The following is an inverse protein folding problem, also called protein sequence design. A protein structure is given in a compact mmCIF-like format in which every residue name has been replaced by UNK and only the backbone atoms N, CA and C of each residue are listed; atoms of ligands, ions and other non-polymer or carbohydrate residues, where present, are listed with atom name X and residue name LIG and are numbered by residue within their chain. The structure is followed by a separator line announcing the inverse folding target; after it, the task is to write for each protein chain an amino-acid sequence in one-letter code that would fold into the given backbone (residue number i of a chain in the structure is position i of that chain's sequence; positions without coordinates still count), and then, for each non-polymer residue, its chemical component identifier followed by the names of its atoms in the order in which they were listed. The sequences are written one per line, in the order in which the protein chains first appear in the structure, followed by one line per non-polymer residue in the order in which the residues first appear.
data_IF_278774381314
#
_entry.id   IF_278774381314
#
_cell.length_a   1.000
_cell.length_b   1.000
_cell.length_c   1.000
_cell.angle_alpha   90.00
_cell.angle_beta   90.00
_cell.angle_gamma   90.00
#
_symmetry.space_group_name_H-M   'P 1'
#
loop_
_entity.id
_entity.type
_entity.pdbx_description
1 polymer ?
#
# COMPACT_ATOMS: atom_id res chain seq x y z
N UNK A 1 -6.26 0.26 39.89
CA UNK A 1 -6.63 -0.04 38.24
C UNK A 1 -5.77 -0.42 37.54
N UNK A 2 -6.38 -1.50 37.50
CA UNK A 2 -5.31 -2.42 36.26
C UNK A 2 -5.38 -2.18 34.97
N UNK A 3 -4.14 -1.53 34.69
CA UNK A 3 -3.41 -1.26 33.50
C UNK A 3 -3.33 -2.57 32.29
N UNK A 4 -4.67 -2.96 32.06
CA UNK A 4 -4.51 -4.04 31.32
C UNK A 4 -3.69 -3.08 30.00
N UNK A 5 -3.04 -4.47 29.89
CA UNK A 5 -1.79 -4.69 28.19
C UNK A 5 -2.51 -4.32 26.99
N UNK A 6 -2.15 -3.20 26.85
CA UNK A 6 -2.71 -3.28 25.14
C UNK A 6 -1.98 -3.25 24.44
N UNK A 7 -2.60 -3.53 23.05
CA UNK A 7 -1.26 -3.34 21.62
C UNK A 7 -1.70 -1.86 21.14
N UNK A 8 -0.41 -1.20 21.10
CA UNK A 8 -0.29 0.06 20.36
C UNK A 8 -0.30 0.13 19.25
N UNK A 9 -1.01 0.77 18.26
CA UNK A 9 -1.37 1.27 16.74
C UNK A 9 -1.19 2.20 16.15
N UNK A 10 -0.19 2.66 16.00
CA UNK A 10 0.06 4.19 15.35
C UNK A 10 -0.73 4.02 13.89
N UNK A 11 -1.54 5.14 13.44
CA UNK A 11 -2.02 5.62 12.63
C UNK A 11 -1.61 7.15 11.85
N UNK A 12 -1.96 7.55 10.58
CA UNK A 12 -1.81 8.72 10.34
C UNK A 12 -3.57 9.42 10.56
N UNK A 13 -3.18 9.92 11.29
CA UNK A 13 -4.49 11.28 12.18
C UNK A 13 -5.38 12.10 11.27
N UNK A 14 -5.04 12.55 9.97
CA UNK A 14 -5.49 13.32 8.92
C UNK A 14 -4.62 13.30 7.88
N UNK A 15 -5.07 13.05 6.15
CA UNK A 15 -4.40 12.86 5.65
C UNK A 15 -4.71 11.39 4.45
N UNK A 16 -4.17 11.10 3.34
CA UNK A 16 -4.33 10.20 2.54
C UNK A 16 -4.21 8.81 3.03
N UNK A 17 -3.57 8.53 4.00
CA UNK A 17 -3.70 6.92 4.55
C UNK A 17 -5.05 6.99 5.81
N UNK A 18 -5.64 7.73 6.34
CA UNK A 18 -6.54 7.74 7.44
C UNK A 18 -7.39 7.29 7.06
N UNK A 19 -8.41 7.66 6.19
CA UNK A 19 -9.59 6.90 5.86
C UNK A 19 -9.54 5.31 5.45
N UNK A 20 -8.54 5.07 4.67
CA UNK A 20 -8.17 3.82 3.96
C UNK A 20 -7.49 2.79 5.31
N UNK A 21 -6.91 4.11 6.58
CA UNK A 21 -6.50 2.51 7.35
C UNK A 21 -7.72 2.11 8.19
N UNK A 22 -8.71 3.53 8.63
CA UNK A 22 -9.82 3.38 9.09
C UNK A 22 -10.74 2.44 8.52
N UNK A 23 -10.72 2.31 7.84
CA UNK A 23 -11.70 1.41 6.81
C UNK A 23 -11.04 -0.20 6.88
N UNK A 24 -9.29 -0.12 7.01
CA UNK A 24 -9.30 -1.33 7.33
C UNK A 24 -9.11 -1.76 8.24
N UNK A 25 -9.21 -1.25 9.67
CA UNK A 25 -8.91 -1.56 11.11
C UNK A 25 -11.09 -1.92 11.37
N UNK A 26 -11.99 -1.35 10.60
CA UNK A 26 -13.32 -1.54 10.82
C UNK A 26 -13.69 -3.15 9.91
N UNK A 27 -12.90 -3.62 8.41
CA UNK A 27 -13.15 -4.40 7.98
C UNK A 27 -12.55 -5.54 9.18
N UNK A 28 -11.23 -5.91 10.16
CA UNK A 28 -10.92 -6.64 10.37
C UNK A 28 -11.88 -6.88 12.13
N UNK A 29 -12.79 -5.90 11.83
CA UNK A 29 -13.45 -5.97 12.98
C UNK A 29 -13.39 -5.04 14.66
N UNK A 30 -12.56 -4.29 14.00
CA UNK A 30 -12.21 -3.33 15.43
C UNK A 30 -13.47 -1.89 15.27
N UNK A 31 -14.00 -1.42 16.83
CA UNK A 31 -14.88 -1.07 17.46
C UNK A 31 -14.18 0.49 17.75
N UNK A 32 -13.95 1.42 16.62
CA UNK A 32 -13.40 2.04 16.89
C UNK A 32 -14.20 3.48 17.38
N UNK A 33 -13.78 3.72 18.31
CA UNK A 33 -14.54 5.13 19.22
C UNK A 33 -13.77 6.32 18.85
N UNK A 34 -13.68 6.47 17.21
CA UNK A 34 -12.76 7.56 16.63
C UNK A 34 -13.29 9.19 17.00
N UNK A 35 -13.60 9.32 18.09
CA UNK A 35 -14.09 11.01 18.24
C UNK A 35 -12.92 12.15 17.67
N UNK A 36 -13.34 13.05 16.67
CA UNK A 36 -12.10 13.84 16.13
C UNK A 36 -11.03 14.46 16.84
N UNK A 37 -11.39 14.68 18.44
CA UNK A 37 -10.74 15.24 19.22
C UNK A 37 -9.78 14.46 19.83
N UNK A 38 -9.43 13.06 20.19
CA UNK A 38 -8.61 11.92 20.87
C UNK A 38 -8.12 11.73 20.12
N UNK A 39 -6.57 11.76 20.89
CA UNK A 39 -5.27 11.48 19.89
C UNK A 39 -5.05 9.93 20.13
N UNK A 40 -5.56 9.71 20.96
CA UNK A 40 -5.45 8.20 21.60
C UNK A 40 -6.95 7.88 21.65
N UNK A 41 -7.34 6.69 20.85
CA UNK A 41 -8.63 6.04 20.58
C UNK A 41 -8.46 5.14 21.21
N UNK A 42 -9.46 4.28 22.23
CA UNK A 42 -9.51 2.83 22.72
C UNK A 42 -10.24 1.96 21.77
N UNK A 43 -9.65 0.88 21.39
CA UNK A 43 -11.00 0.37 20.51
C UNK A 43 -11.76 -1.08 21.80
N UNK A 44 -13.15 -0.26 21.45
CA UNK A 44 -13.83 -0.88 22.25
C UNK A 44 -14.44 -2.74 22.13
N UNK A 45 -13.72 -3.72 21.84
CA UNK A 45 -13.49 -5.19 21.47
C UNK A 45 -12.47 -5.55 21.55
N UNK A 46 -11.35 -5.11 21.86
CA UNK A 46 -10.34 -5.52 21.31
C UNK A 46 -8.97 -5.23 22.34
N UNK A 47 -8.60 -5.42 23.34
CA UNK A 47 -7.23 -4.55 24.15
C UNK A 47 -6.42 -4.06 23.45
N UNK A 48 -6.52 -3.25 22.49
CA UNK A 48 -5.94 -1.98 21.35
C UNK A 48 -6.43 -0.86 21.52
N UNK A 49 -5.12 0.10 21.37
CA UNK A 49 -5.40 1.75 21.33
C UNK A 49 -4.31 1.97 19.82
N UNK A 50 -5.42 3.12 19.36
CA UNK A 50 -4.96 3.64 18.21
C UNK A 50 -4.52 4.78 18.39
N UNK A 51 -3.25 5.08 17.93
CA UNK A 51 -3.02 6.44 17.99
C UNK A 51 -2.69 7.26 16.70
N UNK A 52 -3.12 8.26 16.87
CA UNK A 52 -3.78 9.00 15.73
C UNK A 52 -2.46 10.06 15.58
N UNK A 53 -1.24 10.39 14.80
CA UNK A 53 -0.27 10.97 14.91
C UNK A 53 -0.11 11.87 13.38
N UNK A 54 1.19 12.55 12.99
CA UNK A 54 1.35 12.74 11.79
C UNK A 54 2.29 11.59 11.05
N UNK A 55 2.15 11.38 10.32
CA UNK A 55 2.83 9.87 9.35
C UNK A 55 4.08 10.60 9.34
N UNK A 56 4.76 11.35 9.92
CA UNK A 56 6.03 12.03 9.58
C UNK A 56 6.43 10.85 11.04
N UNK A 57 6.00 10.74 12.01
CA UNK A 57 6.21 10.51 13.24
C UNK A 57 6.25 9.02 13.68
N UNK A 58 5.27 8.24 12.83
CA UNK A 58 5.03 7.04 12.65
C UNK A 58 6.26 6.02 13.29
N UNK A 59 7.34 6.16 11.66
CA UNK A 59 8.46 5.25 11.85
C UNK A 59 9.24 5.33 13.10
N UNK A 60 9.32 6.53 13.46
CA UNK A 60 10.14 6.80 14.45
C UNK A 60 9.42 6.15 16.42
N UNK A 61 8.36 6.50 16.51
CA UNK A 61 7.34 5.70 17.03
C UNK A 61 7.71 4.21 17.54
N UNK A 62 7.75 4.00 16.29
CA UNK A 62 7.52 2.09 16.17
C UNK A 62 9.43 1.68 16.20
N UNK A 63 10.26 2.61 15.91
CA UNK A 63 11.34 2.02 16.16
C UNK A 63 11.82 2.19 17.43
N UNK A 64 11.70 3.40 18.13
CA UNK A 64 11.48 3.62 19.61
C UNK A 64 10.92 2.85 20.34
N UNK A 65 10.11 1.80 19.96
CA UNK A 65 9.23 0.97 20.86
C UNK A 65 8.27 1.64 21.79
N UNK A 66 7.76 3.06 21.00
CA UNK A 66 6.51 3.69 22.04
C UNK A 66 5.38 3.24 21.44
N UNK A 67 4.96 2.91 19.91
CA UNK A 67 4.02 2.03 19.40
C UNK A 67 4.60 0.91 19.40
N UNK A 68 3.99 -0.60 18.97
CA UNK A 68 3.78 -1.81 18.95
C UNK A 68 3.92 -2.02 17.25
N UNK A 69 2.58 -1.24 16.87
CA UNK A 69 2.76 -1.58 15.29
C UNK A 69 2.35 0.18 14.88
N UNK A 70 2.71 0.30 13.54
CA UNK A 70 2.35 1.56 12.96
C UNK A 70 2.24 1.12 11.49
N UNK A 71 1.31 1.82 10.86
CA UNK A 71 0.33 2.24 9.40
C UNK A 71 1.17 3.43 8.64
N UNK A 72 1.79 3.07 7.49
CA UNK A 72 2.74 4.24 7.41
C UNK A 72 3.40 3.87 5.90
N UNK A 73 3.05 5.10 4.78
CA UNK A 73 3.87 4.67 3.24
C UNK A 73 5.51 4.39 3.49
N UNK A 74 5.47 3.50 2.33
CA UNK A 74 6.99 2.98 2.37
C UNK A 74 8.10 4.20 2.27
N UNK A 75 7.52 5.06 1.49
CA UNK A 75 8.49 6.17 1.02
C UNK A 75 8.82 7.03 2.85
N UNK A 76 7.77 7.56 3.17
CA UNK A 76 7.77 8.33 5.07
C UNK A 76 9.06 7.11 5.45
N UNK A 77 8.63 5.77 5.58
CA UNK A 77 9.42 5.10 6.14
C UNK A 77 10.68 4.77 6.15
N UNK A 78 11.15 4.55 4.77
CA UNK A 78 12.53 4.15 4.12
C UNK A 78 13.39 5.85 4.44
N UNK A 79 12.96 6.91 4.28
CA UNK A 79 13.30 7.90 4.47
C UNK A 79 13.74 7.91 6.07
N UNK A 80 12.94 8.13 7.09
CA UNK A 80 13.06 8.36 8.17
C UNK A 80 14.06 6.99 8.88
N UNK A 81 14.09 6.08 8.14
CA UNK A 81 15.08 4.29 8.85
C UNK A 81 16.37 5.06 8.08
N UNK A 82 16.71 5.77 6.40
CA UNK A 82 17.92 6.57 6.32
C UNK A 82 18.59 7.59 6.94
N UNK A 83 17.74 8.59 7.63
CA UNK A 83 18.11 9.64 8.18
C UNK A 83 18.70 9.25 9.48
N UNK A 84 17.69 8.23 10.57
CA UNK A 84 18.35 7.44 11.24
C UNK A 84 19.61 6.92 11.06
N UNK A 85 19.48 6.13 10.62
CA UNK A 85 21.10 5.26 9.97
C UNK A 85 22.34 6.41 10.30
N UNK A 86 21.70 7.57 9.04
CA UNK A 86 23.20 8.82 8.92
C UNK A 86 23.30 9.29 10.51
N UNK A 87 22.16 9.47 11.01
CA UNK A 87 22.63 9.82 12.36
C UNK A 87 22.74 8.87 13.45
N UNK A 88 22.89 7.87 13.49
CA UNK A 88 23.55 6.39 14.13
C UNK A 88 21.83 6.82 15.71
N UNK A 89 20.85 6.51 14.83
CA UNK A 89 20.46 6.12 15.50
C UNK A 89 19.26 4.95 15.90
N UNK A 90 18.70 4.31 16.06
CA UNK A 90 17.57 3.30 16.15
C UNK A 90 16.85 3.54 15.30
N UNK A 91 16.82 2.51 13.79
CA UNK A 91 16.50 2.50 12.81
C UNK A 91 15.68 1.35 12.59
N UNK A 92 15.67 0.26 13.72
CA UNK A 92 15.42 -1.12 13.08
C UNK A 92 13.74 -1.16 13.47
N UNK A 93 13.51 -2.55 12.73
CA UNK A 93 11.42 -2.62 12.44
C UNK A 93 11.32 -3.57 11.96
N UNK A 94 10.19 -4.42 12.15
CA UNK A 94 10.09 -5.58 11.33
C UNK A 94 8.73 -5.20 10.56
N UNK A 95 9.06 -5.15 8.95
CA UNK A 95 7.94 -4.89 7.97
C UNK A 95 6.99 -6.10 7.83
N UNK A 96 5.69 -5.96 8.50
CA UNK A 96 4.84 -7.22 8.68
C UNK A 96 4.33 -7.89 7.27
N UNK A 97 3.35 -6.59 6.64
CA UNK A 97 2.60 -6.44 5.70
C UNK A 97 2.76 -5.29 4.70
N UNK A 98 2.80 -5.92 3.25
CA UNK A 98 2.25 -4.30 2.25
C UNK A 98 0.85 -4.25 2.15
N UNK A 99 0.35 -3.04 2.40
CA UNK A 99 -0.96 -2.66 2.28
C UNK A 99 -1.30 -2.24 0.69
N UNK A 100 -2.55 -2.89 0.39
CA UNK A 100 -3.20 -2.69 -1.10
C UNK A 100 -3.99 -0.97 -1.17
N UNK A 101 -2.94 0.04 -0.57
CA UNK A 101 -3.61 1.61 -0.91
C UNK A 101 -2.50 2.15 -0.32
N UNK A 102 -2.46 3.59 -0.70
CA UNK A 102 -1.88 4.23 -0.87
C UNK A 102 -0.61 4.38 -1.38
N UNK A 103 -0.86 3.83 -2.75
CA UNK A 103 -0.34 3.72 -3.98
C UNK A 103 0.25 4.89 -4.11
N UNK A 104 1.81 5.38 -4.20
CA UNK A 104 2.13 6.65 -5.06
C UNK A 104 3.91 5.86 -5.83
N UNK A 105 4.26 7.02 -6.61
CA UNK A 105 6.31 6.89 -6.55
C UNK A 105 6.81 8.10 -6.46
N UNK A 106 7.47 8.26 -6.05
CA UNK A 106 8.60 9.35 -5.59
C UNK A 106 9.69 9.28 -7.31
N UNK A 107 9.45 10.60 -7.67
CA UNK A 107 9.54 10.76 -9.08
C UNK A 107 10.61 12.04 -9.08
N UNK A 108 11.38 11.95 -10.19
CA UNK A 108 12.26 13.52 -10.66
C UNK A 108 11.48 14.24 -11.67
N UNK A 109 11.16 15.25 -11.80
CA UNK A 109 10.54 16.01 -12.70
C UNK A 109 11.60 17.48 -12.64
N UNK A 110 11.46 17.57 -14.32
CA UNK A 110 12.02 18.57 -14.72
C UNK A 110 10.84 19.72 -15.93
N UNK A 111 11.54 21.25 -15.63
CA UNK A 111 10.76 22.17 -16.43
C UNK A 111 10.51 21.57 -17.91
N UNK A 112 9.01 21.62 -18.63
CA UNK A 112 9.20 21.60 -19.63
C UNK A 112 10.35 22.27 -20.67
N UNK A 113 10.61 21.22 -21.45
CA UNK A 113 11.82 21.47 -22.76
C UNK A 113 13.03 21.18 -22.17
N UNK A 114 13.16 20.85 -20.94
CA UNK A 114 14.69 19.83 -20.23
C UNK A 114 15.30 18.76 -21.72
N UNK A 115 16.13 18.65 -21.67
CA UNK A 115 16.73 17.37 -22.67
C UNK A 115 17.09 16.48 -22.16
N UNK A 116 15.81 15.39 -21.53
CA UNK A 116 16.16 14.33 -21.15
C UNK A 116 16.87 13.69 -21.92
N UNK A 117 18.43 12.94 -21.47
CA UNK A 117 18.75 11.83 -22.41
C UNK A 117 18.54 10.63 -21.53
N UNK A 118 18.14 10.41 -20.45
CA UNK A 118 18.17 9.09 -19.62
C UNK A 118 19.44 9.85 -18.27
N UNK A 119 19.55 9.11 -17.11
CA UNK A 119 19.79 9.51 -15.66
C UNK A 119 20.93 10.23 -15.87
N UNK A 120 21.69 10.25 -16.62
CA UNK A 120 23.00 10.40 -16.55
C UNK A 120 23.00 12.02 -17.32
N UNK A 121 22.08 12.68 -17.56
CA UNK A 121 21.41 14.19 -17.81
C UNK A 121 21.26 14.78 -16.33
N UNK A 122 21.15 14.01 -15.55
CA UNK A 122 20.71 14.31 -13.74
C UNK A 122 22.10 15.11 -13.30
N UNK A 123 23.28 14.57 -14.06
CA UNK A 123 24.49 14.31 -13.24
C UNK A 123 25.05 15.93 -12.86
N UNK A 124 25.11 16.57 -11.70
CA UNK A 124 25.51 17.85 -11.33
C UNK A 124 24.29 19.01 -10.88
N UNK A 125 22.78 18.18 -11.33
CA UNK A 125 21.70 18.95 -10.77
C UNK A 125 21.50 19.24 -9.48
N UNK A 126 20.78 20.32 -9.15
CA UNK A 126 20.11 20.49 -8.10
C UNK A 126 18.89 20.19 -8.13
N UNK A 127 18.32 19.43 -6.92
CA UNK A 127 16.61 19.02 -6.75
C UNK A 127 16.19 19.43 -5.47
N UNK A 128 15.17 20.10 -5.59
CA UNK A 128 14.02 20.59 -4.65
C UNK A 128 13.48 18.94 -4.32
N UNK A 129 13.38 18.69 -3.17
CA UNK A 129 12.29 18.05 -2.13
C UNK A 129 12.45 17.75 -0.58
N UNK A 130 11.44 16.75 -0.68
CA UNK A 130 11.27 16.09 0.75
C UNK A 130 11.80 14.74 1.11
N UNK A 131 12.18 14.41 0.37
CA UNK A 131 12.48 12.85 0.81
C UNK A 131 14.48 13.08 0.06
N UNK A 132 14.95 13.65 1.10
CA UNK A 132 16.64 13.95 0.81
C UNK A 132 17.25 12.46 0.52
N UNK A 133 16.83 12.06 1.62
CA UNK A 133 17.86 10.37 1.99
C UNK A 133 17.95 9.61 0.28
N UNK A 134 16.21 9.17 0.06
CA UNK A 134 15.93 8.63 -1.33
C UNK A 134 16.14 9.18 -1.89
N UNK A 135 16.35 10.65 -2.79
CA UNK A 135 17.28 10.74 -3.87
C UNK A 135 18.84 10.47 -3.59
N UNK A 136 19.72 10.76 -2.33
CA UNK A 136 20.54 10.25 -2.33
C UNK A 136 21.03 9.13 -2.77
N UNK A 137 20.25 8.29 -1.78
CA UNK A 137 20.40 6.61 -2.03
C UNK A 137 20.35 6.03 -3.56
N UNK A 138 19.56 6.43 -4.50
CA UNK A 138 18.92 6.40 -5.83
C UNK A 138 20.52 7.03 -6.62
N UNK A 139 20.67 8.25 -6.38
CA UNK A 139 21.31 8.91 -7.06
C UNK A 139 23.06 7.91 -7.06
N UNK A 140 23.29 7.89 -5.74
CA UNK A 140 24.59 6.83 -5.17
C UNK A 140 24.76 5.46 -5.84
N UNK A 141 23.52 4.84 -6.26
CA UNK A 141 22.81 3.75 -7.07
C UNK A 141 23.07 3.75 -8.41
N UNK A 142 22.91 4.62 -9.22
CA UNK A 142 23.05 4.90 -10.35
C UNK A 142 24.16 5.95 -10.61
N UNK A 143 25.42 6.17 -10.00
CA UNK A 143 26.58 6.90 -9.80
C UNK A 143 26.45 8.36 -10.75
N UNK A 144 25.55 8.98 -10.68
CA UNK A 144 25.43 10.19 -10.76
C UNK A 144 25.71 11.03 -9.12
N UNK A 145 26.09 12.17 -9.25
CA UNK A 145 25.99 13.19 -8.15
C UNK A 145 24.68 14.35 -8.55
N UNK A 146 24.13 14.29 -6.98
CA UNK A 146 22.73 15.32 -7.13
C UNK A 146 23.20 16.21 -6.34
N UNK A 147 22.71 17.42 -6.16
CA UNK A 147 22.45 18.44 -4.98
C UNK A 147 20.92 18.47 -4.54
N UNK A 148 20.92 19.01 -3.84
CA UNK A 148 19.32 19.24 -3.15
C UNK A 148 19.13 20.14 -2.14
N UNK A 149 17.43 20.44 -2.45
CA UNK A 149 17.11 21.82 -1.49
C UNK A 149 16.07 21.41 -0.74
N UNK A 150 16.16 20.48 0.63
CA UNK A 150 15.20 20.26 1.61
C UNK A 150 14.05 21.20 2.09
N UNK A 151 12.76 21.17 1.35
CA UNK A 151 11.32 21.67 1.49
C UNK A 151 10.56 20.66 2.01
N UNK A 152 9.39 21.12 2.60
CA UNK A 152 8.53 20.99 3.48
C UNK A 152 6.96 20.77 3.05
N UNK A 153 7.33 21.03 1.99
CA UNK A 153 5.79 21.43 1.17
C UNK A 153 6.12 22.62 -0.07
N UNK A 154 5.19 22.12 -1.05
CA UNK A 154 5.35 23.43 -2.38
C UNK A 154 6.58 23.24 -2.78
N UNK A 155 6.81 22.02 -3.03
CA UNK A 155 8.51 21.62 -4.06
C UNK A 155 8.39 22.26 -5.37
N UNK A 156 7.42 22.11 -6.14
CA UNK A 156 6.83 22.20 -7.55
C UNK A 156 7.22 24.03 -7.79
N UNK A 157 7.04 24.60 -6.71
CA UNK A 157 7.18 25.90 -6.75
C UNK A 157 9.31 26.30 -7.27
N UNK A 158 10.23 25.43 -6.39
CA UNK A 158 11.24 25.63 -6.06
C UNK A 158 11.94 25.75 -7.80
N UNK A 159 12.26 24.94 -8.87
CA UNK A 159 12.38 25.87 -10.10
C UNK A 159 12.19 26.99 -10.62
N UNK A 160 10.95 27.19 -10.49
CA UNK A 160 10.51 28.55 -10.68
C UNK A 160 10.62 29.57 -10.58
N UNK A 161 11.34 29.63 -9.01
CA UNK A 161 11.79 30.55 -7.91
C UNK A 161 13.46 30.33 -8.47
N UNK A 162 13.92 29.73 -8.82
CA UNK A 162 15.33 29.53 -9.27
C UNK A 162 16.30 28.76 -8.28
N UNK A 163 15.56 28.10 -7.00
CA UNK A 163 15.87 27.39 -6.09
C UNK A 163 16.37 26.10 -5.99
N UNK A 164 16.13 25.00 -7.33
CA UNK A 164 16.56 23.94 -7.67
C UNK A 164 16.48 24.00 -9.53
N UNK A 165 17.02 22.68 -9.90
CA UNK A 165 17.21 22.53 -11.61
C UNK A 165 15.65 21.97 -11.86
N UNK A 166 15.16 21.08 -10.79
CA UNK A 166 14.20 20.40 -10.40
C UNK A 166 13.47 19.75 -9.82
N UNK A 167 12.84 19.19 -9.76
CA UNK A 167 12.38 18.40 -8.44
C UNK A 167 12.16 16.98 -8.00
N UNK A 168 12.24 16.24 -6.66
CA UNK A 168 12.28 14.83 -6.92
C UNK A 168 10.85 15.00 -5.87
N UNK A 169 9.70 14.79 -5.89
CA UNK A 169 8.50 14.93 -5.45
C UNK A 169 7.22 13.61 -5.51
N UNK A 170 6.54 13.30 -4.52
CA UNK A 170 5.98 12.08 -5.02
C UNK A 170 4.83 12.43 -5.82
N UNK A 171 4.73 11.94 -6.86
CA UNK A 171 3.60 11.74 -8.15
C UNK A 171 2.48 10.20 -7.75
N UNK A 172 1.16 10.50 -8.39
CA UNK A 172 0.08 9.97 -7.96
C UNK A 172 0.09 10.33 -9.68
N UNK A 173 -1.35 11.20 -9.92
CA UNK A 173 -1.75 11.43 -11.58
C UNK A 173 -0.73 12.04 -11.99
N UNK A 174 0.02 12.69 -11.45
CA UNK A 174 0.87 13.99 -12.21
C UNK A 174 -0.04 15.25 -12.49
N UNK A 175 -0.91 15.62 -12.06
CA UNK A 175 -1.72 16.81 -12.37
C UNK A 175 -1.11 18.36 -11.82
N UNK A 176 -0.54 17.51 -10.80
CA UNK A 176 0.18 18.70 -9.99
C UNK A 176 1.52 19.22 -9.91
N UNK A 177 2.62 17.98 -11.46
CA UNK A 177 3.50 18.42 -12.03
C UNK A 177 3.45 19.50 -13.46
N UNK A 178 1.79 19.07 -14.35
CA UNK A 178 1.89 20.12 -15.24
C UNK A 178 1.02 21.28 -14.52
N UNK A 179 0.59 21.51 -14.18
CA UNK A 179 -0.17 22.51 -13.41
C UNK A 179 1.27 23.51 -13.12
N UNK A 180 2.09 23.05 -12.86
CA UNK A 180 3.57 24.33 -12.53
C UNK A 180 4.40 24.32 -13.56
N UNK A 181 4.62 23.52 -15.12
CA UNK A 181 4.99 23.47 -16.09
C UNK A 181 6.44 21.94 -15.93
N UNK A 182 6.17 21.21 -15.09
CA UNK A 182 6.88 20.47 -15.11
C UNK A 182 6.90 18.84 -15.31
N UNK A 183 7.56 17.92 -16.05
CA UNK A 183 7.45 16.62 -16.98
C UNK A 183 7.86 16.02 -16.14
N UNK A 184 7.18 14.76 -15.68
CA UNK A 184 8.24 13.68 -14.80
C UNK A 184 9.17 12.83 -16.18
N UNK A 185 10.27 12.64 -15.58
CA UNK A 185 11.58 11.97 -16.46
C UNK A 185 11.94 10.53 -15.45
N UNK A 186 11.81 10.69 -14.29
CA UNK A 186 12.81 9.15 -13.85
C UNK A 186 11.76 8.96 -12.41
N UNK A 187 11.08 7.96 -12.66
CA UNK A 187 11.23 7.23 -11.41
C UNK A 187 12.15 6.54 -10.36
N UNK A 188 12.05 7.55 -9.10
CA UNK A 188 13.05 6.64 -8.10
C UNK A 188 12.31 5.97 -7.44
N UNK A 189 11.64 5.68 -6.73
CA UNK A 189 11.02 4.74 -6.22
C UNK A 189 9.30 4.66 -5.29
N UNK A 190 8.99 3.76 -5.62
CA UNK A 190 7.68 2.71 -5.70
C UNK A 190 7.08 3.23 -3.92
N UNK A 191 6.08 3.81 -3.67
CA UNK A 191 5.78 3.34 -2.42
C UNK A 191 4.17 3.05 -2.27
N UNK A 192 3.74 2.16 -1.46
CA UNK A 192 2.62 2.05 -0.64
C UNK A 192 2.42 2.18 0.85
N UNK A 193 1.15 1.59 1.46
CA UNK A 193 1.41 1.81 2.96
C UNK A 193 1.63 0.32 2.92
N UNK A 194 2.19 0.21 4.46
CA UNK A 194 2.77 -0.97 5.20
C UNK A 194 2.43 -0.68 6.31
N UNK A 195 2.13 -2.27 7.15
CA UNK A 195 2.45 -2.45 8.32
C UNK A 195 3.71 -2.96 8.96
N UNK A 196 3.88 -1.73 10.06
CA UNK A 196 5.52 -2.01 10.81
C UNK A 196 5.27 -2.20 11.90
N UNK A 197 6.22 -3.41 12.71
CA UNK A 197 5.86 -3.83 14.08
C UNK A 197 7.48 -2.88 14.66
N UNK A 198 7.63 -2.86 16.00
CA UNK A 198 8.44 -2.70 16.86
C UNK A 198 9.80 -4.19 16.58
N UNK A 199 10.81 -3.66 16.41
CA UNK A 199 12.23 -4.77 17.15
C UNK A 199 12.32 -5.52 18.00
N UNK A 200 11.29 -4.69 19.06
CA UNK A 200 11.10 -4.99 20.33
C UNK A 200 10.24 -5.76 20.86
N UNK A 201 11.08 -7.10 21.59
CA UNK A 201 10.29 -8.01 22.17
C UNK A 201 8.63 -7.96 22.88
N UNK A 202 7.56 -8.30 22.13
CA UNK A 202 6.60 -7.99 22.61
C UNK A 202 6.17 -9.27 23.64
N UNK A 203 5.45 -8.52 25.05
CA UNK A 203 5.18 -9.44 25.92
C UNK A 203 3.63 -10.37 25.58
N UNK A 204 3.57 -11.74 25.85
CA UNK A 204 2.70 -12.80 25.79
C UNK A 204 1.50 -12.09 25.25
N UNK A 205 1.04 -11.16 25.58
CA UNK A 205 -0.39 -10.80 26.17
C UNK A 205 -0.32 -9.69 24.75
N UNK A 206 0.48 -9.16 24.26
CA UNK A 206 0.67 -8.34 23.43
C UNK A 206 0.51 -8.97 21.90
N UNK A 207 1.64 -9.97 22.01
CA UNK A 207 1.87 -10.70 21.21
C UNK A 207 0.68 -11.83 20.69
N UNK A 208 -0.69 -12.66 21.22
CA UNK A 208 -1.72 -12.68 21.05
C UNK A 208 -2.90 -11.95 20.68
N UNK A 209 -3.02 -11.37 20.97
CA UNK A 209 -3.29 -10.05 20.36
C UNK A 209 -2.97 -9.54 18.76
N UNK A 210 -1.83 -9.73 18.80
CA UNK A 210 -0.90 -9.71 17.32
C UNK A 210 -1.61 -10.62 16.41
N UNK A 211 -1.19 -12.02 16.78
CA UNK A 211 -1.39 -13.22 16.05
C UNK A 211 -2.68 -13.42 15.58
N UNK A 212 -3.72 -12.83 16.02
CA UNK A 212 -5.20 -12.63 15.99
C UNK A 212 -5.66 -11.08 14.67
N UNK A 213 -4.84 -10.24 14.89
CA UNK A 213 -4.94 -9.38 14.69
C UNK A 213 -4.59 -9.40 13.16
N UNK A 214 -3.51 -10.19 12.58
CA UNK A 214 -2.34 -10.39 11.54
C UNK A 214 -3.39 -10.94 10.42
N UNK A 215 -3.88 -12.06 10.71
CA UNK A 215 -4.48 -13.29 10.02
C UNK A 215 -6.15 -12.29 9.51
N UNK A 216 -6.52 -11.09 10.53
CA UNK A 216 -7.45 -10.55 9.64
C UNK A 216 -7.15 -9.36 8.69
N UNK A 217 -6.24 -8.85 8.57
CA UNK A 217 -5.80 -8.23 7.85
C UNK A 217 -5.20 -8.86 6.79
N UNK A 218 -4.47 -9.87 6.70
CA UNK A 218 -3.86 -10.52 5.31
C UNK A 218 -5.56 -11.17 4.83
N UNK A 219 -6.43 -11.50 5.34
CA UNK A 219 -7.85 -12.07 5.08
C UNK A 219 -8.31 -11.02 4.34
N UNK A 220 -8.46 -9.59 5.09
CA UNK A 220 -9.11 -8.34 4.06
C UNK A 220 -8.28 -7.46 3.20
N UNK A 221 -7.02 -7.58 2.99
CA UNK A 221 -6.19 -7.41 1.56
C UNK A 221 -6.29 -8.33 0.46
N UNK A 222 -6.53 -9.82 0.46
CA UNK A 222 -6.61 -10.54 0.19
C UNK A 222 -7.85 -10.51 -0.68
N UNK A 223 -9.41 -10.45 0.04
CA UNK A 223 -10.55 -10.22 -0.15
C UNK A 223 -11.07 -9.32 -1.23
N UNK A 224 -9.92 -8.27 -0.81
CA UNK A 224 -10.14 -6.83 -1.86
C UNK A 224 -9.76 -7.18 -3.11
N UNK A 225 -9.00 -8.08 -3.37
CA UNK A 225 -8.25 -8.28 -5.26
C UNK A 225 -8.54 -9.71 -5.04
N UNK A 226 -9.66 -10.36 -4.38
CA UNK A 226 -9.97 -11.54 -5.02
C UNK A 226 -11.82 -10.92 -5.64
N UNK A 227 -12.04 -12.39 -6.30
CA UNK A 227 -13.23 -12.09 -6.88
C UNK A 227 -13.75 -13.43 -6.75
N UNK A 228 -15.38 -13.53 -6.56
CA UNK A 228 -16.52 -14.98 -6.33
C UNK A 228 -16.88 -14.81 -8.12
N UNK A 229 -16.57 -16.02 -8.82
CA UNK A 229 -16.91 -15.97 -10.45
C UNK A 229 -17.72 -17.13 -9.85
N UNK A 230 -19.16 -17.27 -10.90
CA UNK A 230 -20.22 -18.19 -11.41
C UNK A 230 -20.39 -17.83 -12.48
N UNK A 231 -19.93 -19.15 -13.28
CA UNK A 231 -20.60 -19.44 -14.68
C UNK A 231 -20.75 -20.51 -15.12
N UNK A 232 -21.58 -20.91 -16.14
CA UNK A 232 -22.19 -21.34 -16.88
C UNK A 232 -20.75 -22.14 -17.38
N UNK A 233 -20.20 -24.04 -17.52
CA UNK A 233 -19.58 -23.94 -19.04
C UNK A 233 -19.63 -25.34 -19.37
N UNK A 234 -19.77 -25.96 -20.88
CA UNK A 234 -19.69 -26.89 -21.37
C UNK A 234 -18.64 -28.17 -20.65
N UNK A 235 -19.59 -29.07 -20.20
CA UNK A 235 -18.70 -30.30 -19.27
C UNK A 235 -17.63 -30.76 -19.90
N UNK A 236 -17.82 -30.74 -21.52
CA UNK A 236 -16.40 -31.17 -21.71
C UNK A 236 -15.18 -29.80 -22.03
N UNK A 237 -15.65 -28.50 -21.77
CA UNK A 237 -14.52 -27.89 -21.93
C UNK A 237 -14.06 -27.34 -19.81
N UNK A 238 -14.28 -27.90 -19.41
CA UNK A 238 -14.12 -27.68 -17.71
C UNK A 238 -12.67 -27.36 -17.24
N UNK A 239 -11.43 -27.97 -17.94
CA UNK A 239 -9.93 -28.04 -18.01
C UNK A 239 -9.33 -26.61 -18.91
N UNK A 240 -10.17 -26.27 -19.90
CA UNK A 240 -9.40 -25.24 -21.06
C UNK A 240 -10.54 -24.04 -19.82
N UNK A 241 -11.54 -23.85 -19.06
CA UNK A 241 -12.05 -22.73 -17.89
C UNK A 241 -11.20 -22.64 -16.88
N UNK A 242 -10.96 -23.76 -16.32
CA UNK A 242 -10.04 -23.77 -15.30
C UNK A 242 -8.99 -23.14 -15.46
N UNK A 243 -8.58 -23.35 -16.82
CA UNK A 243 -6.89 -23.04 -16.85
C UNK A 243 -6.91 -21.54 -17.40
N UNK A 244 -7.93 -21.08 -17.62
CA UNK A 244 -8.49 -19.85 -17.80
C UNK A 244 -8.96 -19.08 -16.56
N UNK A 245 -8.93 -19.58 -15.40
CA UNK A 245 -9.28 -18.64 -14.17
C UNK A 245 -8.17 -18.47 -13.35
N UNK A 246 -8.14 -16.80 -13.07
CA UNK A 246 -6.63 -16.39 -12.74
C UNK A 246 -6.80 -17.05 -11.08
N UNK A 247 -5.30 -17.02 -10.40
CA UNK A 247 -5.34 -17.37 -9.21
C UNK A 247 -5.51 -18.80 -8.16
N UNK A 248 -5.95 -20.00 -9.28
CA UNK A 248 -5.82 -21.24 -8.78
C UNK A 248 -6.00 -22.05 -7.56
N UNK A 249 -7.82 -21.57 -6.98
CA UNK A 249 -8.23 -22.67 -6.41
C UNK A 249 -8.99 -23.70 -7.09
N UNK A 250 -9.09 -24.65 -7.09
CA UNK A 250 -9.79 -25.82 -7.58
C UNK A 250 -11.37 -25.53 -7.56
N UNK A 251 -12.22 -24.98 -9.07
CA UNK A 251 -13.34 -24.79 -9.31
C UNK A 251 -14.15 -25.91 -8.15
N UNK A 252 -15.12 -25.82 -7.83
CA UNK A 252 -16.44 -26.61 -7.41
C UNK A 252 -17.25 -26.10 -8.75
N UNK A 253 -17.39 -27.47 -9.28
CA UNK A 253 -18.28 -28.07 -10.29
C UNK A 253 -19.64 -28.56 -9.79
N UNK A 254 -21.14 -28.00 -10.27
CA UNK A 254 -22.20 -28.38 -9.33
C UNK A 254 -22.97 -28.84 -10.97
N UNK A 255 -24.07 -29.81 -11.11
CA UNK A 255 -24.79 -30.15 -12.14
C UNK A 255 -25.97 -28.96 -12.40
N UNK A 256 -26.40 -29.05 -13.38
CA UNK A 256 -27.56 -28.07 -13.97
C UNK A 256 -29.12 -29.01 -13.32
N UNK A 257 -29.77 -28.44 -13.27
CA UNK A 257 -31.13 -28.94 -13.52
C UNK A 257 -31.76 -29.37 -14.57
N UNK A 258 -31.82 -30.99 -14.86
CA UNK A 258 -32.46 -30.20 -16.64
C UNK A 258 -31.27 -30.21 -17.99
N UNK A 259 -30.23 -29.82 -17.34
CA UNK A 259 -29.06 -30.37 -18.70
C UNK A 259 -27.91 -30.86 -17.82
N UNK A 260 -27.81 -32.20 -18.90
CA UNK A 260 -26.28 -32.76 -18.88
C UNK A 260 -25.02 -32.22 -19.57
N UNK A 261 -25.44 -31.46 -20.43
CA UNK A 261 -24.34 -30.60 -21.32
C UNK A 261 -23.63 -29.20 -21.04
N UNK A 262 -24.01 -29.21 -19.49
CA UNK A 262 -23.67 -27.83 -19.08
C UNK A 262 -23.16 -28.44 -17.67
N UNK A 263 -22.79 -27.49 -16.46
CA UNK A 263 -22.13 -27.46 -15.56
C UNK A 263 -22.09 -26.10 -14.97
N UNK A 264 -22.53 -25.66 -13.61
CA UNK A 264 -22.41 -24.49 -12.87
C UNK A 264 -20.78 -24.86 -12.16
N UNK A 265 -20.01 -23.57 -12.60
CA UNK A 265 -18.83 -23.59 -12.14
C UNK A 265 -18.61 -22.44 -11.15
N UNK A 266 -18.06 -22.40 -10.05
CA UNK A 266 -18.18 -22.02 -8.86
C UNK A 266 -16.15 -21.50 -8.47
N UNK A 267 -15.96 -20.36 -8.80
CA UNK A 267 -14.59 -20.24 -8.33
C UNK A 267 -13.96 -18.71 -7.80
N UNK A 268 -12.91 -18.86 -6.58
CA UNK A 268 -12.34 -17.53 -6.25
C UNK A 268 -11.09 -17.25 -7.48
N UNK A 269 -11.41 -16.45 -7.80
CA UNK A 269 -10.45 -15.35 -8.67
C UNK A 269 -9.66 -14.70 -7.65
N UNK A 270 -8.25 -15.18 -7.70
CA UNK A 270 -7.73 -14.46 -6.50
C UNK A 270 -6.67 -13.02 -7.21
N UNK A 271 -6.49 -13.05 -8.44
CA UNK A 271 -6.18 -11.97 -9.02
C UNK A 271 -7.40 -10.95 -10.43
N UNK A 272 -7.31 -10.13 -10.69
CA UNK A 272 -7.63 -8.52 -11.28
C UNK A 272 -8.87 -9.99 -12.13
N UNK A 273 -10.08 -10.24 -12.41
CA UNK A 273 -10.82 -10.51 -13.22
C UNK A 273 -10.90 -9.54 -14.53
N UNK A 274 -10.70 -9.54 -15.68
CA UNK A 274 -10.21 -8.43 -17.14
C UNK A 274 -11.79 -9.01 -17.65
N UNK A 275 -11.80 -8.02 -18.67
CA UNK A 275 -12.86 -8.18 -20.11
C UNK A 275 -12.80 -9.59 -20.71
N UNK A 276 -10.81 -9.07 -20.94
CA UNK A 276 -10.54 -10.21 -21.86
C UNK A 276 -11.13 -11.75 -21.58
N UNK A 277 -10.90 -12.15 -19.97
CA UNK A 277 -10.88 -13.46 -19.55
C UNK A 277 -12.36 -13.55 -19.98
N UNK A 278 -13.56 -12.42 -19.87
CA UNK A 278 -14.65 -13.02 -19.66
C UNK A 278 -15.06 -13.54 -21.22
N UNK A 279 -14.45 -12.50 -22.12
CA UNK A 279 -14.29 -12.92 -23.67
C UNK A 279 -13.82 -14.28 -23.84
N UNK A 280 -12.58 -14.23 -23.32
CA UNK A 280 -12.44 -15.88 -23.53
C UNK A 280 -13.12 -16.79 -23.04
N UNK A 281 -13.49 -16.74 -22.12
CA UNK A 281 -14.49 -18.00 -21.92
C UNK A 281 -16.21 -18.01 -22.22
N UNK A 282 -16.37 -16.21 -22.62
CA UNK A 282 -17.73 -16.71 -23.38
C UNK A 282 -17.22 -17.45 -25.27
N UNK A 283 -15.97 -17.40 -25.68
CA UNK A 283 -15.94 -17.96 -26.74
C UNK A 283 -15.57 -19.17 -26.47
N UNK A 284 -14.97 -20.10 -25.31
CA UNK A 284 -15.26 -20.89 -24.83
C UNK A 284 -16.87 -21.79 -25.05
N UNK A 285 -18.03 -21.44 -25.14
CA UNK A 285 -19.45 -21.31 -24.56
C UNK A 285 -19.48 -21.13 -23.47
N UNK A 286 -19.29 -20.76 -22.65
CA UNK A 286 -19.38 -20.24 -21.31
C UNK A 286 -20.57 -18.90 -21.40
N UNK A 287 -21.32 -19.18 -20.39
CA UNK A 287 -22.82 -18.25 -19.86
C UNK A 287 -22.93 -17.88 -18.90
N UNK A 288 -23.84 -16.77 -18.77
CA UNK A 288 -24.21 -16.61 -17.44
C UNK A 288 -22.85 -15.76 -16.17
N UNK A 289 -21.71 -15.33 -16.87
CA UNK A 289 -20.84 -15.09 -16.01
C UNK A 289 -21.27 -13.76 -15.08
N UNK A 290 -20.84 -14.47 -14.00
CA UNK A 290 -21.46 -13.24 -12.49
C UNK A 290 -19.76 -13.39 -12.22
N UNK A 291 -19.28 -12.33 -11.28
CA UNK A 291 -18.73 -11.57 -10.67
C UNK A 291 -19.27 -10.64 -9.69
N UNK A 292 -18.62 -11.16 -8.42
CA UNK A 292 -19.44 -10.52 -7.23
C UNK A 292 -18.18 -10.26 -6.37
N UNK A 293 -17.84 -9.07 -5.68
CA UNK A 293 -16.99 -8.98 -4.64
C UNK A 293 -17.17 -9.69 -3.10
N UNK A 294 -15.83 -9.77 -2.69
CA UNK A 294 -15.60 -10.46 -1.41
C UNK A 294 -14.91 -9.63 -0.12
N UNK A 295 -16.52 -9.48 0.73
CA UNK A 295 -15.94 -8.75 2.21
C UNK A 295 -14.85 -9.23 2.67
N UNK A 296 -14.75 -10.64 2.96
CA UNK A 296 -13.46 -11.12 4.00
C UNK A 296 -13.34 -12.40 3.05
N UNK A 297 -11.67 -13.12 3.42
CA UNK A 297 -11.61 -14.21 3.36
C UNK A 297 -11.09 -14.90 4.44
N UNK A 298 -11.01 -16.17 5.17
CA UNK A 298 -9.89 -16.72 5.82
C UNK A 298 -9.80 -17.77 5.23
N UNK A 299 -8.45 -18.36 5.26
CA UNK A 299 -7.75 -19.58 4.62
C UNK A 299 -6.66 -19.25 3.67
#
# INVERSE_FOLDING_TARGET
MTTETRLRIAMQKSGRLSDDTQALLKRCGLTLNVTDRRLLAHVANMPIDIMRVRSSDIPGLVMDGVCDLGIVGDNTLEEAALERELMGQKSQYIRTSQLNFGGCRLSIAMPEGFDYQGVKSLDGLRFATTYPQLLNRYAKEKGINVDFCLLKGSVEVAPRVGLSDGICDLVSTGATLEANGLVEVEEIFKSKASLIQTASTLCSEKQSILDTLLPRIQGVMKAKESKYIMLHAPKDKIAEVSALMPGKETPTILPLAGRDDLVAVHVVATETFFWETMEKLNALGCNSILVMPIEKMMG
#
